data_IF_461463437856
#
_entry.id   IF_461463437856
#
_cell.length_a   1.000
_cell.length_b   1.000
_cell.length_c   1.000
_cell.angle_alpha   90.00
_cell.angle_beta   90.00
_cell.angle_gamma   90.00
#
_symmetry.space_group_name_H-M   'P 1'
#
loop_
_entity.id
_entity.type
_entity.pdbx_description
1 polymer ?
#
# COMPACT_ATOMS: atom_id res chain seq x y z
N UNK A 1 24.49 -12.98 13.90
CA UNK A 1 24.45 -13.24 12.79
C UNK A 1 24.10 -14.34 12.13
N UNK A 2 24.22 -16.01 12.35
CA UNK A 2 23.87 -17.09 12.07
C UNK A 2 22.72 -17.42 12.86
N UNK A 3 22.33 -16.89 14.54
CA UNK A 3 21.12 -17.14 14.95
C UNK A 3 19.69 -16.37 14.04
N UNK A 4 20.40 -15.23 13.75
CA UNK A 4 19.77 -14.01 13.14
C UNK A 4 19.01 -14.43 11.41
N UNK A 5 19.48 -15.19 10.95
CA UNK A 5 20.22 -15.59 9.87
C UNK A 5 18.51 -16.83 9.76
N UNK A 6 19.27 -17.47 10.74
CA UNK A 6 18.35 -19.12 11.28
C UNK A 6 16.88 -18.95 11.38
N UNK A 7 16.85 -17.70 11.84
CA UNK A 7 15.47 -17.13 12.57
C UNK A 7 14.48 -16.20 11.24
N UNK A 8 15.33 -15.78 10.48
CA UNK A 8 14.92 -14.84 9.27
C UNK A 8 14.54 -16.29 8.21
N UNK A 9 14.87 -17.18 7.99
CA UNK A 9 14.40 -18.43 7.34
C UNK A 9 13.44 -18.97 7.59
N UNK A 10 13.20 -19.03 8.92
CA UNK A 10 11.82 -19.81 9.35
C UNK A 10 10.75 -19.31 9.18
N UNK A 11 10.95 -17.73 8.59
CA UNK A 11 9.87 -17.61 8.25
C UNK A 11 8.88 -18.17 6.87
N UNK A 12 7.71 -18.29 6.84
CA UNK A 12 6.81 -18.98 5.83
C UNK A 12 6.66 -18.53 4.52
N UNK A 13 7.44 -17.06 4.33
CA UNK A 13 7.70 -16.89 2.88
C UNK A 13 8.71 -17.76 2.33
N UNK A 14 9.70 -18.47 2.94
CA UNK A 14 10.59 -19.47 2.64
C UNK A 14 10.56 -20.63 2.48
N UNK A 15 9.37 -21.24 3.06
CA UNK A 15 9.11 -22.51 3.44
C UNK A 15 9.73 -23.70 1.99
N UNK A 16 9.36 -22.87 0.79
CA UNK A 16 9.91 -23.79 -0.56
C UNK A 16 11.19 -23.86 -0.53
N UNK A 17 12.16 -23.29 -0.27
CA UNK A 17 13.21 -22.90 -0.47
C UNK A 17 14.45 -22.72 0.59
N UNK A 18 13.84 -23.23 1.95
CA UNK A 18 14.51 -22.76 2.84
C UNK A 18 16.17 -23.57 2.70
N UNK A 19 17.24 -22.81 2.90
CA UNK A 19 18.38 -23.27 2.76
C UNK A 19 18.84 -24.14 4.20
N UNK A 20 19.27 -25.36 4.02
CA UNK A 20 20.21 -25.97 5.19
C UNK A 20 21.13 -25.02 5.59
N UNK A 21 21.76 -25.70 7.23
CA UNK A 21 22.37 -25.43 7.99
C UNK A 21 23.81 -24.64 7.38
N UNK A 22 24.28 -25.41 6.28
CA UNK A 22 25.82 -25.40 5.75
C UNK A 22 25.84 -24.81 4.34
N UNK A 23 24.70 -24.83 3.67
CA UNK A 23 24.37 -23.21 2.87
C UNK A 23 24.27 -21.77 4.02
N UNK A 24 23.83 -21.64 4.92
CA UNK A 24 23.89 -20.92 5.93
C UNK A 24 25.09 -20.46 6.48
N UNK A 25 26.28 -21.09 6.81
CA UNK A 25 27.21 -20.96 6.93
C UNK A 25 27.97 -20.25 5.60
N UNK A 26 27.82 -21.44 4.94
CA UNK A 26 28.78 -21.03 3.94
C UNK A 26 28.12 -19.29 3.01
N UNK A 27 27.55 -19.17 3.06
CA UNK A 27 27.08 -17.79 2.72
C UNK A 27 27.37 -17.04 3.89
N UNK A 28 27.78 -16.94 5.46
CA UNK A 28 28.38 -15.97 6.20
C UNK A 28 29.52 -15.70 5.57
N UNK A 29 30.36 -16.98 5.41
CA UNK A 29 31.53 -17.07 5.57
C UNK A 29 32.33 -16.37 3.97
N UNK A 30 31.63 -16.46 2.87
CA UNK A 30 31.60 -16.23 1.58
C UNK A 30 31.11 -14.86 0.82
N UNK A 31 30.07 -14.54 1.74
CA UNK A 31 29.22 -13.50 1.36
C UNK A 31 28.70 -12.56 2.25
N UNK A 32 29.60 -11.99 3.82
CA UNK A 32 29.05 -12.00 5.11
C UNK A 32 28.55 -10.43 4.64
N UNK A 33 28.71 -9.28 3.88
CA UNK A 33 27.99 -7.97 3.52
C UNK A 33 26.91 -8.45 2.87
N UNK A 34 26.63 -9.37 1.75
CA UNK A 34 25.38 -9.63 1.81
C UNK A 34 24.79 -10.06 2.48
N UNK A 35 24.90 -11.21 3.25
CA UNK A 35 23.97 -11.55 4.31
C UNK A 35 23.81 -10.63 5.01
N UNK A 36 24.58 -9.78 5.38
CA UNK A 36 24.06 -8.64 6.42
C UNK A 36 23.13 -7.72 5.72
N UNK A 37 23.32 -7.20 4.45
CA UNK A 37 22.45 -6.52 3.83
C UNK A 37 20.77 -7.65 3.31
N UNK A 38 21.04 -8.82 3.45
CA UNK A 38 20.09 -9.51 3.36
C UNK A 38 19.18 -9.39 4.78
N UNK A 39 19.64 -9.71 5.69
CA UNK A 39 18.95 -9.48 7.14
C UNK A 39 18.46 -8.04 7.67
N UNK A 40 19.25 -6.91 7.23
CA UNK A 40 18.74 -5.88 7.11
C UNK A 40 17.32 -5.71 6.40
N UNK A 41 17.18 -6.03 5.17
CA UNK A 41 16.19 -5.97 4.30
C UNK A 41 14.83 -6.74 4.98
N UNK A 42 15.26 -7.69 5.53
CA UNK A 42 14.06 -8.92 5.61
C UNK A 42 13.54 -7.92 7.60
N UNK A 43 14.55 -7.38 8.03
CA UNK A 43 13.94 -6.34 9.22
C UNK A 43 13.27 -5.12 9.13
N UNK A 44 13.81 -4.66 7.70
CA UNK A 44 12.68 -3.20 7.50
C UNK A 44 11.18 -4.20 6.84
N UNK A 45 11.86 -5.08 5.78
CA UNK A 45 10.14 -5.91 5.73
C UNK A 45 9.29 -6.14 6.73
N UNK A 46 9.87 -6.76 7.60
CA UNK A 46 8.95 -7.37 8.94
C UNK A 46 8.64 -6.22 9.71
N UNK A 47 9.55 -5.46 9.85
CA UNK A 47 9.06 -3.69 10.04
C UNK A 47 7.81 -3.12 9.32
N UNK A 48 8.06 -2.99 7.86
CA UNK A 48 7.04 -2.40 7.17
C UNK A 48 5.74 -3.12 7.53
N UNK A 49 5.60 -4.80 7.59
CA UNK A 49 4.58 -5.19 7.59
C UNK A 49 3.96 -5.63 8.98
N UNK A 50 5.05 -5.20 10.02
CA UNK A 50 3.96 -5.04 11.27
C UNK A 50 3.57 -3.20 11.63
N UNK A 51 4.05 -2.43 11.13
CA UNK A 51 3.72 -1.00 10.59
C UNK A 51 2.54 -1.10 10.00
N UNK A 52 2.26 -2.12 9.21
CA UNK A 52 0.79 -2.03 8.01
C UNK A 52 -0.06 -2.53 9.50
N UNK A 53 0.40 -3.79 10.05
CA UNK A 53 -0.69 -4.30 11.11
C UNK A 53 -0.84 -3.64 12.10
N UNK A 54 -0.39 -2.17 12.12
CA UNK A 54 -0.53 -1.87 12.92
C UNK A 54 -1.56 -0.52 12.99
N UNK A 55 -1.94 -0.09 11.77
CA UNK A 55 -2.50 0.73 10.99
C UNK A 55 -3.67 -0.13 10.62
N UNK A 56 -4.20 -1.38 11.12
CA UNK A 56 -5.31 -1.92 11.25
C UNK A 56 -5.72 -2.78 12.76
N UNK A 57 -6.12 -1.79 13.39
CA UNK A 57 -6.46 -2.34 14.56
C UNK A 57 -7.26 -3.64 14.74
N UNK A 58 -6.89 -4.87 15.81
CA UNK A 58 -7.14 -5.54 16.27
C UNK A 58 -6.76 -7.17 16.25
N UNK A 59 -6.19 -7.72 17.53
CA UNK A 59 -6.06 -8.77 18.11
C UNK A 59 -6.27 -10.20 16.85
N UNK A 60 -5.36 -10.52 16.02
CA UNK A 60 -5.40 -12.75 15.67
C UNK A 60 -4.13 -12.51 15.92
N UNK A 61 -3.38 -13.65 16.15
CA UNK A 61 -2.43 -14.32 15.91
C UNK A 61 -1.74 -14.14 14.29
N UNK A 62 -0.44 -13.22 13.67
CA UNK A 62 -0.26 -12.79 12.69
C UNK A 62 0.46 -13.55 11.64
N UNK A 63 0.51 -14.74 12.05
CA UNK A 63 1.36 -15.98 11.56
C UNK A 63 0.63 -16.75 10.32
N UNK A 64 -0.87 -16.67 10.76
CA UNK A 64 -1.51 -17.63 9.41
C UNK A 64 -2.74 -16.63 8.87
N UNK A 65 -2.69 -15.66 9.10
CA UNK A 65 -3.66 -15.26 8.52
C UNK A 65 -3.04 -13.89 7.23
N UNK A 66 -2.14 -13.58 7.22
CA UNK A 66 -1.58 -12.85 6.87
C UNK A 66 -1.55 -13.56 5.17
N UNK A 67 -0.79 -14.35 5.17
CA UNK A 67 -0.10 -15.04 4.03
C UNK A 67 -1.54 -15.70 3.37
N UNK A 68 -2.89 -16.07 3.89
CA UNK A 68 -3.93 -16.70 3.20
C UNK A 68 -4.55 -15.54 2.40
N UNK A 69 -4.68 -14.50 3.39
CA UNK A 69 -5.35 -13.00 2.91
C UNK A 69 -4.26 -12.55 1.50
N UNK A 70 -3.40 -12.71 1.66
CA UNK A 70 -2.32 -11.95 0.55
C UNK A 70 -2.51 -12.59 -0.52
N UNK A 71 -2.39 -13.92 -0.22
CA UNK A 71 -2.59 -14.87 -1.87
C UNK A 71 -3.97 -14.71 -2.50
N UNK A 72 -4.63 -15.01 -1.18
CA UNK A 72 -5.90 -14.52 -1.99
C UNK A 72 -6.20 -13.54 -2.80
N UNK A 73 -6.03 -12.31 -2.30
CA UNK A 73 -6.19 -10.65 -3.03
C UNK A 73 -5.27 -10.72 -3.84
N UNK A 74 -4.15 -10.68 -4.22
CA UNK A 74 -3.22 -11.54 -5.76
C UNK A 74 -3.79 -12.37 -6.16
N UNK A 75 -4.53 -13.51 -5.97
CA UNK A 75 -4.96 -14.44 -6.96
C UNK A 75 -6.42 -13.67 -7.53
N UNK A 76 -7.13 -12.98 -6.50
CA UNK A 76 -8.29 -12.16 -7.02
C UNK A 76 -7.97 -11.18 -8.24
N UNK A 77 -6.54 -10.09 -8.01
CA UNK A 77 -6.22 -9.33 -9.24
C UNK A 77 -5.81 -10.08 -10.16
N UNK A 78 -5.21 -11.47 -10.21
CA UNK A 78 -4.70 -11.61 -11.33
C UNK A 78 -5.93 -12.50 -12.01
N UNK A 79 -7.28 -12.92 -11.24
CA UNK A 79 -8.07 -13.08 -12.07
C UNK A 79 -9.27 -12.20 -12.74
N UNK A 80 -8.79 -11.26 -12.28
CA UNK A 80 -9.36 -10.04 -13.23
C UNK A 80 -8.79 -9.13 -13.90
N UNK A 81 -7.35 -10.08 -14.57
CA UNK A 81 -6.24 -9.15 -15.29
C UNK A 81 -5.69 -8.43 -14.85
N UNK A 82 -5.14 -7.87 -13.15
CA UNK A 82 -5.06 -6.93 -13.04
C UNK A 82 -5.53 -5.66 -13.82
N UNK A 83 -6.46 -5.38 -13.90
CA UNK A 83 -7.20 -4.46 -14.75
C UNK A 83 -9.08 -4.44 -13.97
N UNK A 84 -9.36 -3.10 -13.77
CA UNK A 84 -10.48 -2.37 -13.11
C UNK A 84 -11.14 -1.64 -13.81
N UNK A 85 -11.92 -1.65 -15.15
CA UNK A 85 -12.61 -0.80 -15.51
C UNK A 85 -13.04 0.42 -15.34
N UNK A 86 -13.78 0.10 -13.79
CA UNK A 86 -15.00 0.90 -13.70
C UNK A 86 -13.61 2.18 -12.54
N UNK A 87 -12.49 1.82 -11.97
CA UNK A 87 -11.62 2.52 -11.63
C UNK A 87 -10.69 3.48 -12.62
N UNK A 88 -10.63 2.41 -13.28
CA UNK A 88 -10.09 3.44 -14.78
C UNK A 88 -11.11 4.59 -15.12
N UNK A 89 -12.24 4.35 -15.42
CA UNK A 89 -12.96 5.05 -15.99
C UNK A 89 -12.99 6.33 -15.02
N UNK A 90 -13.12 5.92 -14.01
CA UNK A 90 -12.89 6.73 -12.45
C UNK A 90 -12.29 7.99 -12.31
N UNK A 91 -10.95 7.14 -12.53
CA UNK A 91 -9.69 7.75 -12.34
C UNK A 91 -9.79 8.77 -13.80
N UNK A 92 -9.82 8.73 -15.41
CA UNK A 92 -9.86 8.84 -16.46
C UNK A 92 -10.65 10.25 -16.24
N UNK A 93 -12.14 10.02 -15.74
CA UNK A 93 -13.32 10.82 -15.56
C UNK A 93 -12.48 12.04 -14.68
N UNK A 94 -11.91 11.77 -13.92
CA UNK A 94 -11.90 12.96 -12.97
C UNK A 94 -10.38 13.65 -13.37
N UNK A 95 -9.48 13.36 -14.08
CA UNK A 95 -8.45 13.68 -14.98
C UNK A 95 -8.91 14.89 -16.13
N UNK A 96 -10.11 14.14 -16.66
CA UNK A 96 -10.80 14.98 -17.90
C UNK A 96 -11.67 16.06 -17.65
N UNK A 97 -12.18 16.03 -16.39
CA UNK A 97 -12.90 17.51 -15.97
C UNK A 97 -12.11 18.19 -15.09
N UNK A 98 -11.43 17.93 -14.89
CA UNK A 98 -9.95 19.03 -14.35
C UNK A 98 -8.80 18.58 -15.02
N UNK A 99 -8.59 19.06 -16.22
CA UNK A 99 -7.20 18.62 -17.10
C UNK A 99 -6.43 19.75 -16.10
N UNK A 100 -5.42 18.81 -15.61
CA UNK A 100 -4.00 19.60 -14.93
C UNK A 100 -3.21 19.19 -15.83
N UNK A 101 -1.80 19.76 -15.71
CA UNK A 101 -0.50 19.12 -15.73
C UNK A 101 -0.13 18.29 -14.66
N UNK A 102 0.75 17.42 -14.67
CA UNK A 102 1.39 16.57 -13.25
C UNK A 102 1.81 17.15 -12.21
N UNK A 103 2.58 18.71 -12.53
CA UNK A 103 2.85 19.27 -11.36
C UNK A 103 1.97 20.37 -10.84
N UNK A 104 0.78 19.56 -11.20
CA UNK A 104 -0.42 20.79 -10.82
C UNK A 104 -1.66 19.69 -9.96
N UNK A 105 -1.22 18.39 -10.25
CA UNK A 105 -2.30 17.66 -9.49
C UNK A 105 -2.10 17.90 -7.66
N UNK A 106 -1.44 17.97 -7.50
CA UNK A 106 -1.16 17.88 -5.87
C UNK A 106 -2.18 18.76 -5.49
N UNK A 107 -2.07 20.26 -6.07
CA UNK A 107 -3.06 21.05 -5.84
C UNK A 107 -4.84 21.01 -5.67
N UNK A 108 -4.73 20.57 -7.14
CA UNK A 108 -5.96 20.19 -7.12
C UNK A 108 -6.76 19.11 -6.26
N UNK A 109 -5.99 17.85 -5.89
CA UNK A 109 -6.85 16.57 -5.05
C UNK A 109 -6.93 17.29 -3.99
N UNK A 110 -5.74 18.11 -3.59
CA UNK A 110 -5.78 19.23 -1.92
C UNK A 110 -7.30 20.12 -2.48
N UNK A 111 -7.35 20.88 -3.40
CA UNK A 111 -8.57 21.58 -3.45
C UNK A 111 -10.00 20.83 -3.33
N UNK A 112 -9.71 19.46 -3.88
CA UNK A 112 -10.73 18.82 -4.55
C UNK A 112 -11.39 17.98 -2.73
N UNK A 113 -10.04 17.35 -2.35
CA UNK A 113 -10.66 17.37 -0.69
C UNK A 113 -11.08 18.28 -0.04
N UNK A 114 -10.67 19.34 -0.01
CA UNK A 114 -10.96 20.36 1.07
C UNK A 114 -12.40 20.95 0.29
N UNK A 115 -12.49 21.66 -0.47
CA UNK A 115 -13.88 22.27 -1.03
C UNK A 115 -15.00 21.06 -0.96
N UNK A 116 -14.73 19.53 -1.66
CA UNK A 116 -16.46 18.66 -2.17
C UNK A 116 -16.57 17.88 -0.46
N UNK A 117 -15.13 17.74 0.26
CA UNK A 117 -15.34 16.95 1.24
C UNK A 117 -14.95 17.21 2.46
N UNK A 118 -14.70 18.62 3.11
CA UNK A 118 -14.49 19.09 4.07
C UNK A 118 -12.90 19.17 4.89
N UNK A 119 -12.09 17.73 3.75
CA UNK A 119 -11.00 17.49 4.19
C UNK A 119 -9.64 18.30 4.12
N UNK A 120 -9.21 19.18 5.39
CA UNK A 120 -7.91 19.41 5.43
C UNK A 120 -7.05 18.73 5.40
N UNK A 121 -5.66 18.70 4.13
CA UNK A 121 -4.39 18.58 3.94
C UNK A 121 -3.18 19.52 4.47
N UNK A 122 -2.55 18.48 5.57
CA UNK A 122 -1.69 19.34 6.23
C UNK A 122 -0.13 18.85 5.81
N UNK A 123 0.97 18.88 6.25
CA UNK A 123 2.49 18.56 6.06
C UNK A 123 2.61 18.71 7.61
N UNK A 124 3.08 17.84 7.70
CA UNK A 124 3.70 17.92 9.26
C UNK A 124 4.95 17.20 9.13
N UNK A 125 5.99 17.72 10.20
CA UNK A 125 7.18 17.09 10.58
C UNK A 125 7.76 15.83 10.82
N UNK A 126 8.71 15.12 10.90
CA UNK A 126 8.32 13.50 11.35
C UNK A 126 8.45 13.57 12.42
N UNK A 127 9.06 14.28 13.25
CA UNK A 127 8.72 14.29 14.70
C UNK A 127 7.42 14.07 15.37
N UNK A 128 6.60 14.73 14.45
CA UNK A 128 4.96 15.12 15.05
C UNK A 128 3.97 13.88 14.72
N UNK A 129 5.02 13.20 13.26
CA UNK A 129 4.18 12.09 12.57
C UNK A 129 4.47 10.82 13.70
N UNK A 130 5.28 10.59 14.45
CA UNK A 130 5.79 9.62 15.29
C UNK A 130 5.92 7.86 14.01
N UNK A 131 7.16 8.26 12.73
CA UNK A 131 7.11 6.96 12.21
C UNK A 131 5.87 6.93 11.08
N UNK A 132 4.71 7.28 11.22
CA UNK A 132 3.62 7.23 10.54
C UNK A 132 3.49 8.14 8.82
N UNK A 133 3.48 7.50 7.95
CA UNK A 133 3.60 8.15 6.35
C UNK A 133 2.38 9.34 6.29
N UNK A 134 1.24 8.66 6.74
CA UNK A 134 -0.10 8.89 6.68
C UNK A 134 -0.73 9.14 8.19
N UNK A 135 -1.62 10.08 8.31
CA UNK A 135 -2.70 9.92 9.26
C UNK A 135 -3.98 10.84 8.80
N UNK A 136 -4.84 9.92 8.30
CA UNK A 136 -6.52 10.32 8.03
C UNK A 136 -7.57 10.25 9.03
N UNK A 137 -7.74 11.18 9.61
CA UNK A 137 -8.71 11.52 10.57
C UNK A 137 -10.20 11.66 10.10
N UNK A 138 -11.02 10.16 9.92
CA UNK A 138 -12.28 10.92 9.48
C UNK A 138 -13.08 11.77 9.97
N UNK A 139 -12.99 11.61 11.48
CA UNK A 139 -13.82 12.21 12.28
C UNK A 139 -13.86 14.00 12.62
N UNK A 140 -12.38 14.66 12.34
CA UNK A 140 -12.15 15.44 12.16
C UNK A 140 -11.63 15.99 11.05
N UNK A 141 -12.06 15.21 9.94
CA UNK A 141 -11.69 15.53 8.59
C UNK A 141 -10.22 16.68 8.03
N UNK A 142 -9.26 15.32 8.71
CA UNK A 142 -8.17 16.23 8.52
C UNK A 142 -7.27 14.81 7.92
N UNK A 143 -6.74 15.06 7.03
CA UNK A 143 -5.14 14.30 5.99
C UNK A 143 -3.78 15.06 6.93
N UNK A 144 -3.00 14.33 7.70
CA UNK A 144 -1.74 14.42 7.55
C UNK A 144 -1.07 13.90 7.02
N UNK A 145 0.19 14.48 6.47
CA UNK A 145 1.05 13.86 5.50
C UNK A 145 2.45 13.98 6.32
N UNK A 146 3.46 13.17 6.14
CA UNK A 146 4.87 13.03 6.57
C UNK A 146 5.22 14.04 5.70
N UNK A 147 6.58 15.05 6.27
CA UNK A 147 7.65 15.58 5.15
C UNK A 147 8.66 14.64 4.72
N UNK A 148 8.67 13.67 5.11
CA UNK A 148 9.45 12.67 4.74
C UNK A 148 8.88 11.91 3.62
N UNK A 149 7.86 12.20 2.90
CA UNK A 149 7.22 12.00 1.98
C UNK A 149 7.64 13.24 0.71
N UNK A 150 8.33 12.49 -0.56
CA UNK A 150 8.31 13.35 -1.67
C UNK A 150 7.25 13.75 -2.14
N UNK A 151 7.15 14.98 -3.13
CA UNK A 151 6.09 15.66 -3.40
C UNK A 151 5.14 14.59 -4.65
N UNK A 152 5.68 13.27 -5.37
CA UNK A 152 4.92 12.19 -5.97
C UNK A 152 4.22 11.47 -4.93
N UNK A 153 4.54 11.29 -3.94
CA UNK A 153 4.07 10.38 -2.62
C UNK A 153 2.76 10.77 -1.89
N UNK A 154 3.30 12.28 -1.83
CA UNK A 154 2.29 13.51 -1.00
C UNK A 154 0.85 13.17 -1.77
N UNK A 155 1.14 13.04 -3.30
CA UNK A 155 0.09 13.64 -4.42
C UNK A 155 -0.50 11.70 -4.08
N UNK A 156 -0.06 10.96 -4.34
CA UNK A 156 -0.14 9.68 -4.10
C UNK A 156 -1.31 9.17 -3.33
N UNK A 157 -0.80 9.66 -1.87
CA UNK A 157 -1.51 9.37 -0.64
C UNK A 157 -2.91 10.48 -1.02
N UNK A 158 -3.10 11.47 -1.09
CA UNK A 158 -4.22 12.47 -1.52
C UNK A 158 -5.16 11.76 -2.32
N UNK A 159 -4.75 11.56 -3.36
CA UNK A 159 -5.29 10.21 -4.42
C UNK A 159 -5.99 9.12 -3.91
N UNK A 160 -5.31 8.10 -3.01
CA UNK A 160 -5.48 7.20 -2.26
C UNK A 160 -6.70 7.34 -1.27
N UNK A 161 -6.58 8.42 -0.70
CA UNK A 161 -7.77 8.89 0.88
C UNK A 161 -9.07 9.31 -0.51
N UNK A 162 -8.75 9.98 -1.39
CA UNK A 162 -9.78 10.59 -2.32
C UNK A 162 -10.88 9.30 -3.02
N UNK A 163 -10.04 8.11 -3.37
CA UNK A 163 -10.58 7.30 -3.81
C UNK A 163 -11.75 6.18 -2.56
N UNK A 164 -11.11 6.44 -1.41
CA UNK A 164 -12.32 6.11 -0.41
C UNK A 164 -13.16 7.12 -0.13
N UNK A 165 -13.15 8.36 -0.38
CA UNK A 165 -13.91 9.09 -0.16
C UNK A 165 -15.05 9.49 -1.22
N UNK A 166 -14.86 8.99 -2.48
CA UNK A 166 -15.63 9.47 -3.57
C UNK A 166 -15.98 8.15 -4.60
N UNK A 167 -15.16 6.98 -4.20
CA UNK A 167 -15.49 5.88 -5.10
C UNK A 167 -15.60 4.29 -4.40
N UNK A 168 -16.52 4.92 -3.04
CA UNK A 168 -16.14 3.92 -2.06
C UNK A 168 -17.32 2.62 -2.90
N UNK A 169 -18.13 2.99 -3.41
CA UNK A 169 -19.23 2.18 -4.15
C UNK A 169 -18.60 0.99 -5.06
N UNK A 170 -17.77 2.02 -5.48
CA UNK A 170 -16.75 1.02 -6.72
C UNK A 170 -15.80 -0.09 -6.01
N UNK A 171 -15.38 0.46 -5.08
CA UNK A 171 -14.64 -0.50 -4.55
C UNK A 171 -15.59 -1.86 -3.45
N UNK A 172 -16.57 -1.70 -3.45
CA UNK A 172 -17.74 -2.37 -2.46
C UNK A 172 -17.91 -3.41 -4.06
N UNK A 173 -18.46 -3.00 -4.82
CA UNK A 173 -18.77 -3.29 -5.99
C UNK A 173 -17.69 -4.66 -6.95
N UNK A 174 -16.60 -3.90 -6.56
CA UNK A 174 -15.59 -4.78 -7.29
C UNK A 174 -15.31 -5.88 -6.42
N UNK A 175 -15.83 -5.54 -5.12
CA UNK A 175 -15.11 -6.99 -3.96
C UNK A 175 -16.97 -7.85 -4.08
N UNK A 176 -17.82 -7.35 -3.85
CA UNK A 176 -18.99 -7.94 -3.71
C UNK A 176 -19.02 -9.41 -4.15
N UNK A 177 -18.32 -9.68 -5.76
CA UNK A 177 -18.25 -10.99 -6.69
C UNK A 177 -16.89 -11.63 -6.53
N UNK A 178 -16.16 -10.95 -5.69
CA UNK A 178 -15.46 -11.93 -5.06
C UNK A 178 -14.95 -13.03 -4.11
N UNK A 179 -13.92 -13.49 -4.12
CA UNK A 179 -14.16 -14.90 -3.57
C UNK A 179 -13.12 -14.26 -2.07
N UNK A 180 -13.43 -13.24 -1.85
CA UNK A 180 -13.01 -12.88 -0.16
C UNK A 180 -14.10 -13.06 0.82
N UNK A 181 -14.43 -13.61 1.39
CA UNK A 181 -14.99 -13.77 2.73
C UNK A 181 -15.14 -13.22 3.73
N UNK A 182 -14.13 -12.86 4.04
CA UNK A 182 -13.81 -12.06 5.38
C UNK A 182 -13.66 -10.61 5.78
N UNK A 183 -13.95 -9.57 6.38
CA UNK A 183 -13.73 -8.57 6.30
C UNK A 183 -12.42 -7.71 6.16
N UNK A 184 -11.78 -8.29 7.20
CA UNK A 184 -10.24 -8.00 6.63
C UNK A 184 -10.02 -8.02 5.38
N UNK A 185 -9.66 -9.48 4.54
CA UNK A 185 -9.75 -9.87 3.25
C UNK A 185 -10.40 -8.41 2.36
N UNK A 186 -11.66 -8.21 2.60
CA UNK A 186 -12.39 -7.04 2.00
C UNK A 186 -11.56 -5.63 2.17
N UNK A 187 -11.26 -5.45 3.19
CA UNK A 187 -10.84 -4.20 3.99
C UNK A 187 -9.49 -4.30 3.36
N UNK A 188 -8.49 -5.11 2.99
CA UNK A 188 -7.09 -5.16 2.42
C UNK A 188 -7.43 -4.78 1.14
N UNK A 189 -8.16 -5.68 0.37
CA UNK A 189 -8.64 -5.83 -1.04
C UNK A 189 -8.84 -4.15 -1.56
N UNK A 190 -9.84 -3.28 -0.80
CA UNK A 190 -10.10 -1.97 -1.18
C UNK A 190 -9.00 -1.22 -0.73
N UNK A 191 -8.05 -1.17 0.38
CA UNK A 191 -6.30 -0.82 0.29
C UNK A 191 -6.01 -1.04 -1.56
N UNK A 192 -5.68 -2.12 -1.62
CA UNK A 192 -5.13 -2.46 -3.00
C UNK A 192 -5.56 -2.23 -4.27
N UNK A 193 -6.68 -2.19 -4.26
CA UNK A 193 -7.61 -1.25 -5.07
C UNK A 193 -7.64 0.32 -5.31
N UNK A 194 -7.96 0.59 -3.99
CA UNK A 194 -7.04 2.30 -3.82
C UNK A 194 -5.94 2.95 -4.46
N UNK A 195 -4.56 1.74 -4.06
CA UNK A 195 -3.73 2.18 -4.27
C UNK A 195 -3.60 1.81 -6.39
N UNK A 196 -4.41 0.96 -7.18
CA UNK A 196 -4.15 0.81 -8.26
C UNK A 196 -5.24 2.00 -8.44
N UNK A 197 -6.19 2.49 -8.31
CA UNK A 197 -6.90 4.06 -8.23
C UNK A 197 -6.00 5.25 -8.37
N UNK A 198 -4.86 5.13 -7.34
CA UNK A 198 -4.06 6.29 -7.59
C UNK A 198 -3.05 6.33 -8.69
N UNK A 199 -2.33 5.21 -8.88
CA UNK A 199 -1.98 4.93 -9.84
C UNK A 199 -2.23 4.91 -11.02
N UNK A 200 -3.52 4.54 -11.17
CA UNK A 200 -4.03 4.73 -12.83
C UNK A 200 -4.34 6.60 -12.69
N UNK A 201 -5.18 7.44 -11.96
CA UNK A 201 -5.05 8.92 -11.91
C UNK A 201 -3.55 9.48 -12.22
N UNK A 202 -2.81 9.29 -11.75
CA UNK A 202 -1.02 9.97 -12.07
C UNK A 202 -0.72 9.43 -13.09
N UNK A 203 -0.84 8.38 -13.44
CA UNK A 203 -0.16 7.53 -14.81
C UNK A 203 -1.31 7.13 -15.44
N UNK A 204 -2.02 7.94 -16.29
CA UNK A 204 -3.34 7.68 -16.83
C UNK A 204 -2.32 7.21 -18.26
N UNK A 205 -3.42 6.03 -19.13
CA UNK A 205 -2.53 4.87 -19.95
C UNK A 205 -2.47 5.85 -21.37
N UNK A 206 -3.92 6.67 -21.30
CA UNK A 206 -3.31 7.87 -22.41
C UNK A 206 -2.00 8.35 -22.86
N UNK A 207 -1.28 8.15 -22.01
CA UNK A 207 -0.20 9.43 -22.08
C UNK A 207 1.30 8.48 -22.36
N UNK A 208 1.01 7.07 -22.14
CA UNK A 208 2.16 5.91 -23.15
C UNK A 208 1.80 5.53 -24.42
N UNK A 209 1.12 5.99 -25.50
CA UNK A 209 0.63 5.93 -26.89
C UNK A 209 1.08 7.14 -27.52
N UNK A 210 2.31 7.90 -26.76
CA UNK A 210 2.58 9.18 -27.75
C UNK A 210 4.11 8.57 -28.22
#
# INVERSE_FOLDING_TARGET
LLADLRTAIQDPIFIEQAPDLDELRLAIDHAPVLTTAFLKLYQSHRAAIDNIMRLGNEKMPADMVALSSETTIHDFFRSCGNHFDPLERAAEQLATDRPCPPDEMYMMLKARLHKKHGISVTTLPIEEMKDALRIHDVEGKALQLSEALDYPNRTFQMAHVLCFVEFADILESITEDSSLTTKRSIDRCHIELANYFAAALLMPVSYTHL
#
